data_IF_989184192247
#
_entry.id   IF_989184192247
#
_cell.length_a   1.000
_cell.length_b   1.000
_cell.length_c   1.000
_cell.angle_alpha   90.00
_cell.angle_beta   90.00
_cell.angle_gamma   90.00
#
_symmetry.space_group_name_H-M   'P 1'
#
loop_
_entity.id
_entity.type
_entity.pdbx_description
1 polymer ?
#
# COMPACT_ATOMS: atom_id res chain seq x y z
N UNK A 1 -1.84 19.16 -2.94
CA UNK A 1 -0.56 18.50 -1.89
C UNK A 1 0.11 17.53 -2.51
N UNK A 2 1.49 17.19 -2.50
CA UNK A 2 2.32 15.88 -3.15
C UNK A 2 2.21 14.78 -1.95
N UNK A 3 1.58 13.71 -2.21
CA UNK A 3 1.66 12.69 -1.49
C UNK A 3 1.74 11.42 -2.42
N UNK A 4 2.68 10.15 -1.74
CA UNK A 4 3.31 9.43 -2.19
C UNK A 4 2.27 8.37 -2.54
N UNK A 5 2.20 8.07 -3.74
CA UNK A 5 1.15 6.80 -4.12
C UNK A 5 1.35 5.82 -4.28
N UNK A 6 0.21 4.97 -4.02
CA UNK A 6 0.44 3.59 -3.70
C UNK A 6 1.26 3.13 -4.58
N UNK A 7 2.48 1.92 -4.09
CA UNK A 7 3.08 1.29 -4.49
C UNK A 7 4.56 1.95 -5.23
N UNK A 8 4.26 3.12 -4.55
CA UNK A 8 5.82 4.74 -4.76
C UNK A 8 6.63 3.95 -3.48
N UNK A 9 7.46 4.18 -3.84
CA UNK A 9 8.73 4.73 -2.81
C UNK A 9 8.43 5.52 -1.45
N UNK A 10 8.63 4.79 -0.38
CA UNK A 10 8.65 5.80 0.58
C UNK A 10 9.73 5.79 1.61
N UNK A 11 10.70 5.15 1.04
CA UNK A 11 12.23 4.77 1.76
C UNK A 11 12.25 6.22 2.45
N UNK A 12 12.31 7.71 2.44
CA UNK A 12 12.69 8.77 2.87
C UNK A 12 11.08 9.18 3.35
N UNK A 13 10.17 9.31 3.37
CA UNK A 13 8.91 9.64 3.61
C UNK A 13 7.60 8.80 4.06
N UNK A 14 8.14 8.01 5.01
CA UNK A 14 7.34 6.57 5.67
C UNK A 14 6.29 7.19 5.98
N UNK A 15 5.42 8.39 6.36
CA UNK A 15 4.25 8.51 6.52
C UNK A 15 3.77 9.79 5.61
N UNK A 16 4.04 9.79 4.45
CA UNK A 16 3.99 10.84 3.88
C UNK A 16 2.55 10.17 2.32
N UNK A 17 2.91 8.94 2.55
CA UNK A 17 1.73 8.38 1.82
C UNK A 17 0.18 8.65 1.57
N UNK A 18 0.14 8.44 0.47
CA UNK A 18 -1.73 8.89 -0.13
C UNK A 18 -2.75 8.37 1.02
N UNK A 19 -3.77 9.67 1.05
CA UNK A 19 -5.09 8.62 1.59
C UNK A 19 -5.58 8.12 0.58
N UNK A 20 -6.41 6.93 0.48
CA UNK A 20 -7.19 5.84 0.16
C UNK A 20 -8.51 6.49 -0.06
N UNK A 21 -9.42 6.38 -0.59
CA UNK A 21 -10.90 6.30 -0.63
C UNK A 21 -11.25 6.16 0.57
N UNK A 22 -10.83 5.21 1.36
CA UNK A 22 -11.07 4.35 3.22
C UNK A 22 -10.24 4.49 3.89
N UNK A 23 -9.16 4.46 3.69
CA UNK A 23 -8.30 4.30 4.79
C UNK A 23 -6.54 4.84 4.03
N UNK A 24 -5.48 5.38 5.06
CA UNK A 24 -4.44 5.56 4.91
C UNK A 24 -3.77 4.59 4.52
N UNK A 25 -3.03 4.98 3.44
CA UNK A 25 -1.91 4.11 2.53
C UNK A 25 -0.55 3.97 4.21
N UNK A 26 -0.01 2.75 4.31
CA UNK A 26 1.05 2.96 5.08
C UNK A 26 1.89 2.13 4.48
N UNK A 27 3.43 2.94 5.02
CA UNK A 27 4.64 2.60 3.97
C UNK A 27 5.15 0.99 4.91
N UNK A 28 5.24 0.19 3.88
CA UNK A 28 5.51 -1.05 4.16
C UNK A 28 7.13 -1.52 3.17
N UNK A 29 7.99 -1.60 4.08
CA UNK A 29 9.43 -2.03 3.24
C UNK A 29 9.47 -3.64 3.46
N UNK A 30 9.68 -4.06 2.77
CA UNK A 30 9.86 -5.54 2.20
C UNK A 30 11.46 -5.53 1.84
N UNK A 31 12.31 -7.09 2.39
CA UNK A 31 13.21 -7.31 1.67
C UNK A 31 13.01 -7.89 0.73
N UNK A 32 13.83 -7.74 -0.51
CA UNK A 32 13.63 -8.25 -1.73
C UNK A 32 15.35 -8.60 -1.90
N UNK A 33 15.30 -10.38 -2.07
CA UNK A 33 16.20 -10.94 -2.82
C UNK A 33 16.47 -10.65 -4.30
N UNK A 34 17.37 -9.74 -4.56
CA UNK A 34 18.10 -9.64 -6.19
C UNK A 34 18.60 -10.66 -6.91
N UNK A 35 18.34 -10.94 -8.22
CA UNK A 35 19.13 -12.07 -8.60
C UNK A 35 20.61 -12.08 -8.59
N UNK A 36 20.96 -11.21 -8.02
CA UNK A 36 22.30 -11.12 -7.55
C UNK A 36 22.51 -11.74 -5.97
N UNK A 37 21.74 -11.96 -5.45
CA UNK A 37 21.87 -12.66 -4.01
C UNK A 37 21.50 -11.56 -2.72
N UNK A 38 21.42 -10.79 -3.34
CA UNK A 38 22.25 -9.64 -1.99
C UNK A 38 20.24 -9.08 -1.90
N UNK A 39 20.33 -9.06 -0.42
CA UNK A 39 18.84 -8.46 0.27
C UNK A 39 18.98 -6.87 -0.16
N UNK A 40 18.05 -6.99 -0.64
CA UNK A 40 17.92 -5.03 -0.50
C UNK A 40 16.66 -5.04 -0.17
N UNK A 41 16.11 -3.56 1.17
CA UNK A 41 15.43 -3.14 1.55
C UNK A 41 14.28 -2.48 0.46
N UNK A 42 13.23 -2.69 0.10
CA UNK A 42 12.30 -1.78 -0.59
C UNK A 42 11.07 -1.30 0.10
N UNK A 43 10.92 -0.21 0.35
CA UNK A 43 9.68 0.26 1.07
C UNK A 43 9.00 1.18 0.73
N UNK A 44 8.02 0.60 0.08
CA UNK A 44 6.52 1.09 -0.50
C UNK A 44 5.28 0.98 0.32
N UNK A 45 4.38 2.50 -0.29
CA UNK A 45 2.85 2.97 -0.06
C UNK A 45 2.26 1.17 -0.29
N UNK A 46 1.47 0.88 0.75
CA UNK A 46 0.99 0.30 0.56
C UNK A 46 -0.99 0.94 1.20
N UNK A 47 -1.72 -0.25 0.71
CA UNK A 47 -3.19 -0.38 1.59
C UNK A 47 -2.44 -1.24 2.82
N UNK A 48 -3.13 -0.72 4.00
CA UNK A 48 -3.40 -1.44 5.13
C UNK A 48 -4.32 -2.77 4.83
N UNK A 49 -3.98 -3.99 5.65
CA UNK A 49 -4.50 -4.98 5.81
C UNK A 49 -5.96 -4.72 5.71
N UNK A 50 -6.37 -3.79 6.52
CA UNK A 50 -7.64 -3.31 6.92
C UNK A 50 -8.33 -2.49 5.75
N UNK A 51 -7.48 -2.10 5.58
CA UNK A 51 -8.20 -1.06 4.15
C UNK A 51 -8.32 -2.11 2.92
N UNK A 52 -7.75 -3.54 2.53
CA UNK A 52 -7.72 -4.02 1.79
C UNK A 52 -9.21 -4.71 1.98
N UNK A 53 -9.52 -5.61 3.04
CA UNK A 53 -10.53 -5.85 3.71
C UNK A 53 -11.86 -5.66 3.52
N UNK A 54 -11.85 -3.85 3.66
CA UNK A 54 -13.18 -3.23 3.46
C UNK A 54 -13.42 -2.75 2.41
N UNK A 55 -12.24 -2.67 1.34
CA UNK A 55 -12.43 -2.63 -0.25
C UNK A 55 -12.74 -3.80 -0.76
N UNK A 56 -12.52 -4.97 -0.05
CA UNK A 56 -13.49 -5.80 -1.30
C UNK A 56 -14.38 -6.51 -0.40
N UNK A 57 -15.02 -6.23 0.73
CA UNK A 57 -16.08 -5.69 1.42
C UNK A 57 -17.27 -4.97 0.59
N UNK A 58 -17.26 -3.77 0.40
CA UNK A 58 -17.37 -2.92 -0.33
C UNK A 58 -17.60 -3.47 -1.81
N UNK A 59 -16.42 -4.45 -2.74
CA UNK A 59 -16.92 -4.23 -3.78
C UNK A 59 -17.95 -5.79 -4.19
N UNK A 60 -17.64 -6.54 -3.06
CA UNK A 60 -19.32 -7.89 -3.28
C UNK A 60 -20.12 -7.63 -2.55
N UNK A 61 -20.19 -6.45 -1.85
CA UNK A 61 -21.41 -5.36 -1.97
C UNK A 61 -22.38 -4.82 -2.31
N UNK A 62 -21.59 -4.09 -3.31
CA UNK A 62 -21.95 -3.43 -4.68
C UNK A 62 -22.29 -4.90 -5.70
N UNK A 63 -21.61 -6.04 -5.68
CA UNK A 63 -22.07 -6.85 -6.86
C UNK A 63 -23.26 -7.68 -6.08
N UNK A 64 -23.56 -8.07 -4.84
CA UNK A 64 -24.67 -8.66 -4.63
C UNK A 64 -25.84 -7.55 -4.55
N UNK A 65 -26.02 -6.53 -4.26
CA UNK A 65 -27.03 -5.09 -4.01
C UNK A 65 -27.55 -4.35 -5.31
N UNK A 66 -26.47 -4.87 -6.19
CA UNK A 66 -26.28 -3.99 -8.18
C UNK A 66 -26.79 -5.22 -8.70
#
# INVERSE_FOLDING_TARGET
KQCIKKHYECTHDKRNCCVGKVFQYTCKCYDYTNSAGVVEPRCKCTKSILGALTDFGVNLWNRVTG
#
